data_IF_430778416960
#
_entry.id   IF_430778416960
#
_cell.length_a   1.000
_cell.length_b   1.000
_cell.length_c   1.000
_cell.angle_alpha   90.00
_cell.angle_beta   90.00
_cell.angle_gamma   90.00
#
_symmetry.space_group_name_H-M   'P 1'
#
loop_
_entity.id
_entity.type
_entity.pdbx_description
1 polymer ?
#
# COMPACT_ATOMS: atom_id res chain seq x y z
N UNK A 1 15.96 -88.54 45.15
CA UNK A 1 16.95 -87.23 44.21
C UNK A 1 15.59 -86.91 43.78
N UNK A 2 16.14 -85.08 44.28
CA UNK A 2 14.82 -84.05 43.51
C UNK A 2 15.45 -83.34 42.90
N UNK A 3 15.21 -83.12 41.31
CA UNK A 3 15.24 -81.97 40.76
C UNK A 3 14.88 -80.79 41.28
N UNK A 4 15.86 -79.83 41.50
CA UNK A 4 15.01 -78.11 41.76
C UNK A 4 15.37 -77.62 40.71
N UNK A 5 13.80 -77.49 40.25
CA UNK A 5 13.79 -76.08 39.19
C UNK A 5 14.32 -74.69 39.90
N UNK A 6 15.27 -74.42 39.23
CA UNK A 6 15.30 -72.45 39.37
C UNK A 6 14.36 -71.69 38.59
N UNK A 7 13.39 -71.04 38.95
CA UNK A 7 12.71 -69.43 38.36
C UNK A 7 13.82 -68.91 37.83
N UNK A 8 14.03 -68.62 37.10
CA UNK A 8 14.36 -66.75 36.77
C UNK A 8 13.11 -66.08 36.60
N UNK A 9 13.53 -65.12 37.25
CA UNK A 9 12.83 -63.85 37.74
C UNK A 9 13.20 -62.82 36.63
N UNK A 10 12.71 -62.75 35.30
CA UNK A 10 12.83 -61.48 34.20
C UNK A 10 12.05 -60.38 34.68
N UNK A 11 13.02 -59.50 34.83
CA UNK A 11 12.54 -57.97 35.06
C UNK A 11 12.30 -57.10 34.47
N UNK A 12 11.34 -57.05 33.54
CA UNK A 12 11.32 -56.32 32.84
C UNK A 12 10.99 -54.62 32.73
N UNK A 13 12.26 -53.83 32.76
CA UNK A 13 12.47 -52.61 32.43
C UNK A 13 11.84 -51.73 31.34
N UNK A 14 10.20 -51.34 32.02
CA UNK A 14 9.30 -50.11 30.76
C UNK A 14 10.22 -49.21 31.46
N UNK A 15 11.24 -48.88 29.95
CA UNK A 15 11.61 -47.49 29.72
C UNK A 15 10.65 -46.98 29.23
N UNK A 16 10.11 -45.71 30.35
CA UNK A 16 8.93 -44.38 29.72
C UNK A 16 10.05 -43.42 28.94
N UNK A 17 10.70 -43.40 27.74
CA UNK A 17 11.09 -42.39 26.89
C UNK A 17 9.76 -41.01 27.40
N UNK A 18 10.18 -40.33 28.38
CA UNK A 18 9.75 -38.61 28.61
C UNK A 18 9.92 -38.22 26.98
N UNK A 19 9.17 -37.89 26.32
CA UNK A 19 9.62 -37.23 24.86
C UNK A 19 9.24 -35.37 25.65
N UNK A 20 9.70 -35.17 25.97
CA UNK A 20 10.04 -33.21 26.19
C UNK A 20 10.22 -32.32 24.67
N UNK A 21 8.68 -32.30 24.30
CA UNK A 21 8.54 -31.56 23.36
C UNK A 21 8.71 -30.00 23.63
N UNK A 22 10.03 -29.69 23.46
CA UNK A 22 10.48 -28.33 23.79
C UNK A 22 9.77 -27.72 22.83
N UNK A 23 8.84 -27.12 22.91
CA UNK A 23 7.76 -26.13 22.50
C UNK A 23 8.60 -24.67 22.02
N UNK A 24 9.86 -24.61 21.17
CA UNK A 24 10.31 -23.18 21.11
C UNK A 24 9.35 -22.22 20.72
N UNK A 25 8.83 -21.86 21.49
CA UNK A 25 8.04 -20.52 21.38
C UNK A 25 8.59 -19.48 20.06
N UNK A 26 8.12 -19.26 18.91
CA UNK A 26 9.09 -18.26 17.85
C UNK A 26 8.54 -16.95 18.95
N UNK A 27 9.18 -16.44 19.94
CA UNK A 27 9.30 -15.23 20.19
C UNK A 27 9.57 -14.29 18.83
N UNK A 28 8.95 -13.89 18.43
CA UNK A 28 9.23 -12.69 17.35
C UNK A 28 10.09 -12.04 18.11
N UNK A 29 10.79 -11.72 17.14
CA UNK A 29 12.55 -10.43 17.71
C UNK A 29 11.87 -8.78 17.80
N UNK A 30 11.59 -8.70 18.89
CA UNK A 30 10.87 -7.03 19.36
C UNK A 30 11.53 -6.60 18.23
N UNK A 31 10.88 -5.64 17.58
CA UNK A 31 11.47 -4.53 16.59
C UNK A 31 12.17 -3.99 17.71
N UNK A 32 13.24 -3.19 17.21
CA UNK A 32 14.15 -2.33 17.71
C UNK A 32 13.42 -0.66 17.76
N UNK A 33 13.50 0.48 18.95
CA UNK A 33 13.33 1.74 18.93
C UNK A 33 13.59 2.10 17.89
N UNK A 34 14.90 2.38 17.00
CA UNK A 34 15.55 2.84 16.13
C UNK A 34 14.78 2.00 14.79
N UNK A 35 14.68 1.08 14.60
CA UNK A 35 13.41 0.44 13.84
C UNK A 35 12.36 1.01 13.47
N UNK A 36 11.17 1.56 14.57
CA UNK A 36 10.18 1.69 14.87
C UNK A 36 10.26 3.57 14.49
N UNK A 37 11.45 4.06 14.58
CA UNK A 37 11.37 5.36 14.48
C UNK A 37 11.70 5.42 12.78
N UNK A 38 12.32 4.82 12.45
CA UNK A 38 13.01 4.97 10.74
C UNK A 38 11.35 4.66 10.02
N UNK A 39 10.41 3.44 10.20
CA UNK A 39 9.48 3.41 10.08
C UNK A 39 8.35 4.72 10.42
N UNK A 40 8.32 5.23 11.40
CA UNK A 40 7.60 6.31 11.20
C UNK A 40 8.05 7.68 10.23
N UNK A 41 9.11 7.82 10.53
CA UNK A 41 9.60 8.46 9.43
C UNK A 41 9.33 8.48 8.33
N UNK A 42 9.48 6.78 7.45
CA UNK A 42 9.35 6.39 6.44
C UNK A 42 7.67 6.59 5.70
N UNK A 43 7.14 6.59 7.09
CA UNK A 43 5.60 6.56 6.59
C UNK A 43 5.31 8.46 6.45
N UNK A 44 5.78 9.03 7.05
CA UNK A 44 5.60 10.04 7.14
C UNK A 44 6.34 10.76 5.88
N UNK A 45 7.30 10.42 5.52
CA UNK A 45 7.65 10.25 3.80
C UNK A 45 6.65 10.34 2.75
N UNK A 46 6.54 8.95 2.67
CA UNK A 46 5.62 8.72 2.21
C UNK A 46 3.96 9.42 1.89
N UNK A 47 3.70 10.01 3.31
CA UNK A 47 2.38 10.39 3.25
C UNK A 47 2.31 12.31 2.29
N UNK A 48 3.47 12.48 2.80
CA UNK A 48 4.23 14.03 2.33
C UNK A 48 3.96 13.48 0.43
N UNK A 49 4.46 12.46 0.29
CA UNK A 49 4.20 12.17 -1.35
C UNK A 49 3.08 12.64 -1.71
N UNK A 50 2.10 11.73 -1.33
CA UNK A 50 0.46 11.54 -1.23
C UNK A 50 -0.06 12.84 -1.31
N UNK A 51 -0.11 13.53 -0.42
CA UNK A 51 -0.14 15.19 -0.32
C UNK A 51 0.27 16.07 -1.15
N UNK A 52 1.87 16.04 -1.53
CA UNK A 52 2.43 16.73 -2.90
C UNK A 52 1.85 16.51 -4.03
N UNK A 53 1.56 15.34 -4.10
CA UNK A 53 0.67 14.60 -5.54
C UNK A 53 -0.40 15.09 -5.80
N UNK A 54 -1.45 15.61 -4.63
CA UNK A 54 -3.01 16.62 -4.54
C UNK A 54 -2.60 17.68 -5.13
N UNK A 55 -1.75 18.56 -4.09
CA UNK A 55 -1.14 19.85 -4.28
C UNK A 55 -0.61 20.23 -6.41
N UNK A 56 0.26 19.17 -6.37
CA UNK A 56 0.83 19.50 -7.51
C UNK A 56 -0.16 19.42 -8.68
N UNK A 57 -1.33 18.16 -8.34
CA UNK A 57 -2.15 18.00 -9.52
C UNK A 57 -3.16 18.90 -9.63
N UNK A 58 -3.53 19.69 -8.32
CA UNK A 58 -4.43 20.58 -8.49
C UNK A 58 -4.01 22.08 -8.94
N UNK A 59 -2.60 22.18 -8.77
CA UNK A 59 -1.96 23.34 -9.43
C UNK A 59 -1.21 23.25 -10.58
N UNK A 60 -1.76 22.06 -11.27
CA UNK A 60 -1.15 21.66 -12.48
C UNK A 60 0.65 21.85 -12.82
N UNK A 61 0.96 21.78 -11.66
CA UNK A 61 2.46 21.82 -11.49
C UNK A 61 2.66 20.37 -11.79
N UNK A 62 2.55 19.91 -13.30
CA UNK A 62 3.27 18.87 -13.60
C UNK A 62 4.51 18.16 -13.72
N UNK A 63 5.12 19.23 -13.73
CA UNK A 63 6.81 18.58 -13.16
C UNK A 63 7.29 18.47 -11.88
N UNK A 64 6.33 18.73 -10.95
CA UNK A 64 6.14 18.45 -9.49
C UNK A 64 5.70 17.33 -9.36
N UNK A 65 4.72 16.74 -9.98
CA UNK A 65 3.76 15.81 -9.72
C UNK A 65 4.36 14.56 -10.47
N UNK A 66 5.10 15.18 -11.85
CA UNK A 66 5.72 14.01 -12.49
C UNK A 66 7.22 13.17 -11.71
N UNK A 67 8.12 14.44 -10.80
CA UNK A 67 9.12 13.70 -10.54
C UNK A 67 8.67 12.92 -9.06
N UNK A 68 7.46 13.15 -8.54
CA UNK A 68 7.12 11.90 -7.26
C UNK A 68 7.54 10.35 -8.02
N UNK A 69 7.09 10.44 -9.43
CA UNK A 69 7.23 9.00 -9.69
C UNK A 69 8.47 8.20 -9.91
N UNK A 70 9.30 7.33 -9.61
CA UNK A 70 10.61 7.02 -9.65
C UNK A 70 10.67 6.68 -11.51
N UNK A 71 11.77 6.54 -11.81
CA UNK A 71 12.67 6.60 -12.98
C UNK A 71 11.37 5.68 -14.07
N UNK A 72 11.02 4.42 -13.36
CA UNK A 72 10.00 3.13 -14.36
C UNK A 72 8.73 3.31 -13.26
N UNK A 73 8.69 4.22 -12.75
CA UNK A 73 7.45 4.65 -12.39
C UNK A 73 6.00 4.57 -13.14
N UNK A 74 4.65 4.28 -12.65
CA UNK A 74 3.60 3.76 -13.88
C UNK A 74 2.51 4.67 -12.64
N UNK A 75 1.70 5.54 -13.54
CA UNK A 75 0.64 6.04 -13.04
C UNK A 75 -0.68 4.89 -14.11
N UNK A 76 -1.80 4.91 -13.53
CA UNK A 76 -2.78 3.73 -14.18
C UNK A 76 -4.39 4.76 -13.45
N UNK A 77 -5.12 4.96 -14.90
CA UNK A 77 -6.62 5.45 -14.08
C UNK A 77 -7.37 5.81 -15.33
N UNK A 78 -8.63 6.38 -15.21
CA UNK A 78 -9.45 6.74 -16.29
C UNK A 78 -9.27 6.90 -17.17
N UNK A 79 -7.92 7.90 -18.17
CA UNK A 79 -7.78 8.30 -19.11
C UNK A 79 -6.34 6.95 -19.39
N UNK A 80 -6.51 6.17 -18.91
CA UNK A 80 -5.57 5.15 -19.70
C UNK A 80 -4.45 4.79 -18.26
N UNK A 81 -3.18 4.18 -19.15
CA UNK A 81 -2.15 4.05 -17.94
C UNK A 81 -0.55 4.65 -18.95
N UNK A 82 0.10 5.23 -18.06
CA UNK A 82 1.28 5.70 -18.50
C UNK A 82 2.97 5.63 -17.88
N UNK A 83 4.11 5.36 -18.21
CA UNK A 83 5.43 4.91 -17.87
C UNK A 83 6.53 6.12 -17.53
N UNK A 84 6.96 6.22 -16.51
CA UNK A 84 8.10 7.16 -16.38
C UNK A 84 7.94 9.05 -16.55
N UNK A 85 8.77 9.25 -15.59
CA UNK A 85 8.14 10.68 -14.96
C UNK A 85 7.71 11.59 -16.48
N UNK A 86 8.64 11.63 -17.55
CA UNK A 86 8.91 12.56 -18.89
C UNK A 86 7.36 12.24 -19.77
N UNK A 87 6.98 11.16 -19.53
CA UNK A 87 5.91 10.81 -20.21
C UNK A 87 4.50 10.92 -19.11
N UNK A 88 4.67 10.63 -17.94
CA UNK A 88 3.50 11.37 -16.92
C UNK A 88 3.28 12.58 -17.27
N UNK A 89 4.30 13.27 -17.37
CA UNK A 89 3.90 14.91 -17.22
C UNK A 89 3.18 15.02 -18.76
N UNK A 90 3.75 14.86 -19.94
CA UNK A 90 3.40 15.10 -21.10
C UNK A 90 1.82 14.72 -21.18
N UNK A 91 1.63 13.33 -20.70
CA UNK A 91 0.07 12.36 -20.55
C UNK A 91 -1.02 13.46 -19.87
N UNK A 92 -0.12 14.33 -18.52
CA UNK A 92 -0.93 14.52 -17.93
C UNK A 92 -1.40 16.59 -18.46
N UNK A 93 -0.26 17.05 -19.17
CA UNK A 93 -0.12 18.15 -19.59
C UNK A 93 -1.42 18.16 -20.95
N UNK A 94 -1.59 16.69 -21.66
CA UNK A 94 -2.51 16.80 -22.64
C UNK A 94 -3.80 16.88 -22.24
N UNK A 95 -4.18 15.97 -21.27
CA UNK A 95 -5.51 15.48 -20.87
C UNK A 95 -6.20 16.33 -19.99
N UNK A 96 -5.14 17.30 -18.96
CA UNK A 96 -6.02 18.83 -17.99
C UNK A 96 -5.40 19.82 -18.31
N UNK A 97 -4.53 19.96 -19.97
CA UNK A 97 -4.20 21.30 -19.69
C UNK A 97 -3.14 21.83 -19.14
N UNK A 98 -2.30 23.17 -19.62
CA UNK A 98 -1.42 23.79 -18.83
C UNK A 98 -1.27 24.90 -18.56
N UNK A 99 -2.62 25.54 -18.62
CA UNK A 99 -3.17 26.93 -17.81
C UNK A 99 -3.39 26.96 -17.05
N UNK A 100 -2.98 26.58 -15.67
CA UNK A 100 -3.40 26.29 -14.11
C UNK A 100 -4.64 25.72 -14.09
N UNK A 101 -5.26 26.11 -12.70
CA UNK A 101 -6.88 25.59 -12.65
C UNK A 101 -7.38 26.81 -12.42
N UNK A 102 -7.97 26.51 -13.31
CA UNK A 102 -9.04 28.56 -14.03
C UNK A 102 -10.61 27.72 -12.73
N UNK A 103 -10.71 26.67 -12.26
CA UNK A 103 -12.03 26.59 -12.27
C UNK A 103 -11.90 26.26 -10.54
N UNK A 104 -10.61 26.43 -10.14
CA UNK A 104 -10.38 25.98 -8.38
C UNK A 104 -10.76 24.93 -8.14
N UNK A 105 -10.93 23.85 -8.69
CA UNK A 105 -11.33 22.69 -8.47
C UNK A 105 -10.05 21.78 -7.69
N UNK A 106 -10.55 20.82 -6.85
CA UNK A 106 -9.27 20.60 -5.87
C UNK A 106 -9.31 18.88 -5.59
N UNK A 107 -8.39 18.08 -5.17
CA UNK A 107 -8.49 16.82 -4.05
C UNK A 107 -8.37 16.66 -3.13
N UNK A 108 -9.29 16.46 -2.18
CA UNK A 108 -9.60 16.19 -1.04
C UNK A 108 -8.85 14.56 -1.52
N UNK A 109 -7.92 14.33 -0.38
CA UNK A 109 -7.32 12.75 -0.14
C UNK A 109 -7.25 12.95 1.40
N UNK A 110 -7.49 11.59 1.75
CA UNK A 110 -7.99 11.08 3.57
C UNK A 110 -7.39 9.23 3.52
N UNK A 111 -7.41 9.16 4.93
CA UNK A 111 -7.53 7.74 4.85
C UNK A 111 -6.54 6.75 4.62
N UNK A 112 -5.50 7.28 5.17
CA UNK A 112 -4.37 6.80 4.69
C UNK A 112 -3.78 5.66 5.19
N UNK A 113 -3.79 4.51 4.87
CA UNK A 113 -2.95 3.66 5.39
C UNK A 113 -1.76 2.98 4.44
N UNK A 114 -0.67 2.64 5.57
CA UNK A 114 0.67 2.90 4.84
C UNK A 114 1.57 2.00 5.51
N UNK A 115 1.80 0.95 4.50
CA UNK A 115 2.86 -0.05 5.08
C UNK A 115 3.81 -0.15 4.42
N UNK A 116 4.85 -0.18 5.85
CA UNK A 116 6.69 -0.62 4.79
C UNK A 116 7.18 -1.10 5.13
N UNK A 117 7.84 -2.01 4.42
CA UNK A 117 8.50 -3.19 4.51
C UNK A 117 10.09 -2.81 3.24
N UNK A 118 10.93 -2.65 4.10
CA UNK A 118 12.24 -2.20 3.88
C UNK A 118 12.49 -1.27 2.74
N UNK A 119 13.15 -0.74 1.80
CA UNK A 119 12.57 -0.11 0.35
C UNK A 119 11.45 -0.14 -0.49
N UNK A 120 10.52 -0.59 0.27
CA UNK A 120 9.08 -0.65 -0.52
C UNK A 120 8.17 -0.27 0.31
N UNK A 121 6.97 -0.15 -0.43
CA UNK A 121 6.32 0.38 0.27
C UNK A 121 4.80 0.30 -0.36
N UNK A 122 3.37 -0.04 0.14
CA UNK A 122 1.89 0.16 -0.34
C UNK A 122 1.34 1.27 0.57
N UNK A 123 0.76 1.92 -0.37
CA UNK A 123 -0.38 3.11 0.18
C UNK A 123 -1.65 2.56 -0.38
N UNK A 124 -2.58 2.91 0.58
CA UNK A 124 -3.93 2.75 0.33
C UNK A 124 -4.70 4.24 0.77
N UNK A 125 -5.67 5.36 -0.22
CA UNK A 125 -6.17 6.14 0.60
C UNK A 125 -7.46 6.14 -0.50
N UNK A 126 -8.61 7.50 0.61
CA UNK A 126 -9.64 7.68 -0.57
C UNK A 126 -9.10 8.97 -1.14
N UNK A 127 -9.99 9.95 -2.17
CA UNK A 127 -10.20 10.70 -2.45
C UNK A 127 -11.22 11.04 -3.24
N UNK A 128 -11.82 12.69 -2.74
CA UNK A 128 -12.52 13.45 -3.42
C UNK A 128 -12.54 14.46 -4.61
N UNK A 129 -12.67 14.42 -5.60
CA UNK A 129 -13.01 15.53 -6.52
C UNK A 129 -13.87 16.94 -5.96
N UNK A 130 -13.39 17.80 -5.81
CA UNK A 130 -14.42 19.16 -5.62
C UNK A 130 -14.39 20.03 -6.26
N UNK A 131 -15.50 20.29 -6.49
CA UNK A 131 -15.58 21.85 -7.57
C UNK A 131 -16.73 22.78 -6.86
N UNK A 132 -16.14 23.74 -6.98
CA UNK A 132 -16.87 25.15 -6.09
C UNK A 132 -18.52 25.29 -7.47
N UNK A 133 -19.29 26.02 -6.91
CA UNK A 133 -20.52 26.15 -7.95
C UNK A 133 -20.66 27.35 -7.84
N UNK A 134 -21.10 27.66 -9.21
CA UNK A 134 -21.58 29.20 -9.71
C UNK A 134 -22.47 29.79 -8.63
N UNK A 135 -23.42 29.41 -8.05
CA UNK A 135 -24.42 29.46 -6.98
C UNK A 135 -23.65 29.74 -5.48
N UNK A 136 -22.78 29.31 -5.49
CA UNK A 136 -21.83 29.14 -3.74
C UNK A 136 -22.18 28.17 -3.39
N UNK A 137 -20.76 27.86 -2.75
CA UNK A 137 -20.90 25.86 -1.96
C UNK A 137 -19.86 25.55 -3.24
N UNK A 138 -19.81 24.34 -2.91
CA UNK A 138 -19.21 23.42 -3.45
C UNK A 138 -19.86 21.97 -3.47
N UNK A 139 -19.22 21.02 -4.85
CA UNK A 139 -19.74 20.01 -4.69
C UNK A 139 -19.05 18.52 -4.65
N UNK A 140 -18.56 17.61 -4.24
CA UNK A 140 -18.02 16.15 -4.34
C UNK A 140 -18.34 15.80 -5.98
N UNK A 141 -17.69 16.21 -6.80
CA UNK A 141 -18.37 15.87 -8.80
C UNK A 141 -18.07 14.13 -8.13
N UNK A 142 -16.53 13.59 -8.05
CA UNK A 142 -16.51 12.23 -8.41
C UNK A 142 -15.53 12.27 -6.85
N UNK A 143 -15.37 10.81 -6.88
CA UNK A 143 -14.68 10.48 -5.24
C UNK A 143 -14.39 9.05 -5.68
N UNK A 144 -13.14 8.18 -4.96
CA UNK A 144 -12.81 6.75 -5.57
C UNK A 144 -11.39 6.66 -4.78
N UNK A 145 -10.83 5.92 -4.72
CA UNK A 145 -9.57 5.65 -4.15
C UNK A 145 -8.14 5.44 -4.95
N UNK A 146 -7.45 5.77 -4.20
CA UNK A 146 -5.72 4.95 -4.76
C UNK A 146 -5.39 4.13 -4.39
N UNK A 147 -4.50 2.70 -5.25
CA UNK A 147 -4.27 1.89 -5.23
C UNK A 147 -2.55 1.51 -5.18
N UNK A 148 -1.53 2.18 -4.20
CA UNK A 148 -0.21 2.55 -4.28
C UNK A 148 0.78 1.80 -4.49
N UNK A 149 2.18 1.52 -4.90
CA UNK A 149 2.93 1.02 -4.76
C UNK A 149 4.47 1.74 -4.74
N UNK A 150 5.44 1.76 -3.84
CA UNK A 150 6.48 2.97 -3.58
C UNK A 150 7.46 2.15 -3.53
N UNK A 151 8.92 2.68 -3.90
CA UNK A 151 10.30 2.21 -3.93
C UNK A 151 11.02 3.28 -3.42
N UNK A 152 12.24 3.27 -2.60
CA UNK A 152 12.74 3.96 -2.43
C UNK A 152 13.96 4.26 -3.47
N UNK A 153 13.85 5.39 -3.95
CA UNK A 153 15.30 5.65 -5.03
C UNK A 153 15.98 6.91 -4.86
N UNK A 154 17.38 6.51 -4.97
CA UNK A 154 18.47 7.67 -4.43
C UNK A 154 18.17 8.62 -3.40
N UNK A 155 17.48 7.72 -2.28
CA UNK A 155 17.32 8.35 -0.49
C UNK A 155 15.73 8.52 -0.94
N UNK A 156 15.01 8.52 -1.60
CA UNK A 156 13.91 9.88 -1.51
C UNK A 156 12.29 7.99 -1.90
N UNK A 157 11.42 8.15 -1.09
CA UNK A 157 10.06 7.64 -1.28
C UNK A 157 9.29 8.33 -2.97
N UNK A 158 9.55 7.47 -4.15
CA UNK A 158 8.63 7.27 -4.83
C UNK A 158 7.85 6.77 -5.69
N UNK A 159 6.69 6.91 -6.02
CA UNK A 159 5.58 5.88 -6.72
C UNK A 159 6.36 4.95 -7.57
N UNK A 160 6.23 3.81 -7.51
CA UNK A 160 6.86 3.16 -8.11
C UNK A 160 5.36 2.43 -9.32
N UNK A 161 4.43 2.65 -8.36
CA UNK A 161 2.92 2.22 -9.05
C UNK A 161 1.74 3.04 -8.39
N UNK A 162 0.84 3.99 -9.03
CA UNK A 162 0.02 4.46 -8.56
C UNK A 162 -1.10 3.77 -9.76
N UNK A 163 -2.80 3.40 -8.92
CA UNK A 163 -3.74 2.88 -9.55
C UNK A 163 -5.01 4.27 -9.23
N UNK A 164 -5.52 4.84 -9.84
CA UNK A 164 -6.51 5.74 -9.45
C UNK A 164 -7.69 5.27 -9.91
N UNK A 165 -8.78 4.87 -9.54
CA UNK A 165 -10.03 4.35 -9.09
C UNK A 165 -10.99 4.72 -9.11
N UNK A 166 -12.28 5.13 -9.87
CA UNK A 166 -13.11 6.08 -9.50
C UNK A 166 -14.38 5.28 -9.18
N UNK A 167 -14.79 5.51 -7.84
CA UNK A 167 -16.35 4.64 -7.29
C UNK A 167 -17.57 4.96 -7.73
N UNK A 168 -17.49 6.32 -7.71
CA UNK A 168 -18.96 7.14 -8.30
C UNK A 168 -19.42 6.74 -9.99
N UNK A 169 -18.46 6.35 -10.51
CA UNK A 169 -18.86 6.07 -11.75
C UNK A 169 -18.70 7.56 -13.01
N UNK A 170 -18.68 7.20 -14.25
CA UNK A 170 -19.36 8.19 -14.89
C UNK A 170 -20.49 8.60 -15.27
N UNK A 171 -21.08 9.86 -15.45
CA UNK A 171 -22.39 9.74 -15.45
C UNK A 171 -22.62 9.52 -16.90
N UNK A 172 -23.93 8.70 -17.36
CA UNK A 172 -23.97 7.61 -18.32
C UNK A 172 -22.84 6.78 -19.29
N UNK A 173 -22.40 5.99 -17.98
CA UNK A 173 -21.57 5.13 -17.88
C UNK A 173 -21.78 4.11 -17.25
N UNK A 174 -22.71 3.09 -17.95
CA UNK A 174 -22.96 1.64 -16.43
C UNK A 174 -21.45 1.70 -15.34
N UNK A 175 -22.27 1.42 -14.19
CA UNK A 175 -21.09 1.18 -13.21
C UNK A 175 -20.53 -0.16 -13.46
N UNK A 176 -19.46 -0.67 -14.08
CA UNK A 176 -19.08 -1.89 -13.85
C UNK A 176 -19.03 -2.25 -12.55
N UNK A 177 -19.35 -3.56 -12.12
CA UNK A 177 -19.85 -4.10 -10.72
C UNK A 177 -18.71 -3.69 -9.68
N UNK A 178 -19.06 -3.17 -8.42
CA UNK A 178 -18.32 -2.57 -7.68
C UNK A 178 -17.63 -3.63 -7.00
N UNK A 179 -16.08 -3.78 -7.12
CA UNK A 179 -16.05 -4.98 -6.48
C UNK A 179 -16.23 -4.64 -5.12
N UNK A 180 -16.07 -6.02 -4.14
CA UNK A 180 -16.73 -5.82 -2.65
C UNK A 180 -15.36 -5.51 -2.41
N UNK A 181 -14.88 -4.64 -1.14
CA UNK A 181 -13.91 -4.55 -0.22
C UNK A 181 -13.68 -5.56 -0.18
N UNK A 182 -12.43 -6.64 -0.34
CA UNK A 182 -11.93 -7.41 0.51
C UNK A 182 -10.90 -6.86 1.51
N UNK A 183 -11.65 -6.94 2.66
CA UNK A 183 -11.02 -6.68 3.62
C UNK A 183 -9.89 -6.97 4.67
N UNK A 184 -9.32 -8.16 3.62
CA UNK A 184 -8.02 -8.48 3.83
C UNK A 184 -6.87 -7.74 3.59
N UNK A 185 -5.67 -7.36 4.66
CA UNK A 185 -4.26 -6.54 3.57
C UNK A 185 -3.95 -7.86 2.95
N UNK A 186 -2.95 -7.71 1.77
CA UNK A 186 -2.29 -7.93 1.69
C UNK A 186 -1.46 -8.79 1.96
N UNK A 187 -1.67 -10.52 1.97
CA UNK A 187 -0.79 -11.37 3.10
C UNK A 187 0.78 -11.67 2.58
N UNK A 188 1.62 -11.25 3.65
CA UNK A 188 3.04 -11.05 3.56
C UNK A 188 3.33 -12.97 2.72
N UNK A 189 4.41 -11.70 1.84
CA UNK A 189 4.74 -12.97 1.45
C UNK A 189 5.41 -14.09 1.98
N UNK A 190 4.72 -15.23 2.31
CA UNK A 190 5.71 -16.55 2.73
C UNK A 190 6.86 -16.91 2.18
N UNK A 191 8.14 -16.82 3.36
CA UNK A 191 9.36 -16.78 3.19
C UNK A 191 9.46 -18.69 2.50
N UNK A 192 9.78 -19.10 1.55
CA UNK A 192 10.20 -20.25 1.53
C UNK A 192 12.04 -19.99 1.80
#
# INVERSE_FOLDING_TARGET
MPLTRRLAAGVFFVGVLSFLATFAGAQGKKESADARLQRFADKEEIQNVLLEYGRALDARDFAAYSSLFASDGEWVGGFGSVKGPANIKAFMEKNMGTNGNPTHNYHLLSNFVITVAGDTATAWSRWAFVQPQQSGGATIAQAGRYDDTFVRENGAWKFKKRTASNDTGRPGVPQGQVRPLTTAPPESPSSK
#
